data_IF_318788869633
#
_entry.id   IF_318788869633
#
_cell.length_a   1.000
_cell.length_b   1.000
_cell.length_c   1.000
_cell.angle_alpha   90.00
_cell.angle_beta   90.00
_cell.angle_gamma   90.00
#
_symmetry.space_group_name_H-M   'P 1'
#
loop_
_entity.id
_entity.type
_entity.pdbx_description
1 polymer ?
#
# COMPACT_ATOMS: atom_id res chain seq x y z
N UNK A 1 0.16 80.74 7.13
CA UNK A 1 0.39 81.35 7.99
C UNK A 1 1.43 80.67 8.58
N UNK A 2 3.00 80.72 8.49
CA UNK A 2 3.93 81.42 9.59
C UNK A 2 3.66 80.45 10.72
N UNK A 3 4.98 79.86 11.46
CA UNK A 3 6.41 80.14 11.11
C UNK A 3 6.83 79.20 12.20
N UNK A 4 7.64 78.83 11.36
CA UNK A 4 9.72 78.90 11.59
C UNK A 4 9.52 79.39 13.44
N UNK A 5 10.19 78.13 14.02
CA UNK A 5 11.51 78.40 14.80
C UNK A 5 12.76 77.24 14.97
N UNK A 6 13.70 77.78 14.69
CA UNK A 6 15.23 77.13 14.73
C UNK A 6 15.77 77.39 16.39
N UNK A 7 17.15 76.66 16.73
CA UNK A 7 17.72 75.93 16.58
C UNK A 7 17.92 75.12 17.99
N UNK A 8 18.83 74.67 18.84
CA UNK A 8 19.38 74.46 19.69
C UNK A 8 20.36 73.16 19.49
N UNK A 9 21.92 73.62 19.27
CA UNK A 9 22.92 72.91 19.60
C UNK A 9 23.36 72.85 20.83
N UNK A 10 23.96 71.87 21.19
CA UNK A 10 25.20 71.20 22.44
C UNK A 10 25.75 70.35 22.06
N UNK A 11 27.05 70.25 22.51
CA UNK A 11 27.81 69.57 22.44
C UNK A 11 28.83 68.77 23.02
N UNK A 12 29.19 67.70 22.89
CA UNK A 12 30.76 66.76 23.86
C UNK A 12 29.50 66.12 25.42
N UNK A 13 30.45 65.21 24.76
CA UNK A 13 31.56 64.04 25.70
C UNK A 13 31.73 62.87 25.28
N UNK A 14 32.51 62.48 24.27
CA UNK A 14 33.46 60.87 24.50
C UNK A 14 33.52 60.77 25.57
N UNK A 15 33.19 59.47 26.28
CA UNK A 15 34.04 58.32 27.14
C UNK A 15 33.81 57.21 26.72
N UNK A 16 35.34 57.03 26.31
CA UNK A 16 35.13 55.39 26.02
C UNK A 16 35.07 54.42 27.20
N UNK A 17 34.46 53.21 27.35
CA UNK A 17 34.59 52.23 28.34
C UNK A 17 34.59 51.08 27.53
N UNK A 18 35.51 50.26 27.83
CA UNK A 18 35.94 48.98 27.34
C UNK A 18 34.62 48.07 26.93
N UNK A 19 34.80 47.04 26.35
CA UNK A 19 34.02 45.69 25.68
C UNK A 19 34.44 45.19 26.85
N UNK A 20 33.03 44.10 26.94
CA UNK A 20 33.39 42.85 27.50
C UNK A 20 32.76 41.94 26.41
N UNK A 21 33.24 41.67 24.65
CA UNK A 21 32.64 40.59 23.89
C UNK A 21 33.46 39.27 23.95
N UNK A 22 33.77 38.32 24.97
CA UNK A 22 34.29 37.57 24.64
C UNK A 22 33.77 36.28 25.09
N UNK A 23 32.35 36.38 25.91
CA UNK A 23 31.61 35.05 26.88
C UNK A 23 30.71 34.68 26.01
N UNK A 24 30.02 35.31 25.28
CA UNK A 24 28.63 34.84 24.39
C UNK A 24 28.74 34.20 23.25
N UNK A 25 29.99 33.63 22.47
CA UNK A 25 29.85 32.67 21.78
C UNK A 25 30.10 31.12 21.81
N UNK A 26 29.98 30.59 22.94
CA UNK A 26 30.68 29.58 23.50
C UNK A 26 29.34 28.70 23.97
N UNK A 27 28.56 29.10 24.19
CA UNK A 27 26.47 28.39 24.58
C UNK A 27 25.81 28.50 24.02
N UNK A 28 26.10 28.83 22.38
CA UNK A 28 25.38 28.55 21.49
C UNK A 28 25.83 27.47 20.23
N UNK A 29 27.22 26.58 20.47
CA UNK A 29 27.22 25.70 19.53
C UNK A 29 26.77 24.20 20.46
N UNK A 30 26.34 24.25 21.75
CA UNK A 30 25.88 22.70 22.36
C UNK A 30 24.49 22.98 22.36
N UNK A 31 23.79 23.60 22.00
CA UNK A 31 21.76 23.48 21.63
C UNK A 31 21.95 22.81 20.05
N UNK A 32 22.53 23.20 19.36
CA UNK A 32 22.45 22.34 17.76
C UNK A 32 22.48 21.21 17.34
N UNK A 33 23.54 20.57 18.33
CA UNK A 33 24.13 19.21 18.63
C UNK A 33 22.49 18.21 19.22
N UNK A 34 21.49 18.70 19.92
CA UNK A 34 20.36 17.65 20.22
C UNK A 34 18.83 17.84 19.88
N UNK A 35 18.98 18.88 18.58
CA UNK A 35 17.92 18.65 17.85
C UNK A 35 17.88 17.92 16.81
N UNK A 36 19.23 17.02 16.26
CA UNK A 36 19.23 16.24 15.55
C UNK A 36 19.04 14.71 15.84
N UNK A 37 18.64 14.36 17.01
CA UNK A 37 18.81 12.87 17.13
C UNK A 37 16.98 12.43 17.33
N UNK A 38 15.63 12.69 17.01
CA UNK A 38 14.08 12.83 16.58
C UNK A 38 13.69 12.44 15.55
N UNK A 39 14.56 12.43 14.79
CA UNK A 39 14.14 11.82 13.12
C UNK A 39 13.52 10.29 13.43
N UNK A 40 12.87 9.63 14.29
CA UNK A 40 12.32 7.97 14.29
C UNK A 40 11.83 7.81 13.26
N UNK A 41 12.84 7.12 12.65
CA UNK A 41 13.16 6.40 11.27
C UNK A 41 11.30 5.98 11.72
N UNK A 42 10.15 6.17 11.02
CA UNK A 42 9.00 5.71 10.21
C UNK A 42 9.99 4.31 10.04
N UNK A 43 9.99 3.31 10.63
CA UNK A 43 10.38 2.20 9.97
C UNK A 43 9.46 2.09 8.55
N UNK A 44 9.31 2.44 7.26
CA UNK A 44 8.82 2.34 5.94
C UNK A 44 8.38 0.37 6.20
N UNK A 45 7.58 0.22 5.79
CA UNK A 45 6.91 -1.56 5.83
C UNK A 45 7.18 -1.94 4.28
N UNK A 46 8.95 -2.89 4.30
CA UNK A 46 9.02 -3.33 3.46
C UNK A 46 9.43 -4.71 3.97
N UNK A 47 8.96 -5.94 3.16
CA UNK A 47 9.16 -6.79 3.33
C UNK A 47 9.26 -7.89 1.85
N UNK A 48 9.62 -8.86 2.03
CA UNK A 48 9.10 -10.17 1.37
C UNK A 48 8.33 -11.08 1.87
N UNK A 49 7.78 -12.37 1.42
CA UNK A 49 7.89 -13.53 1.87
C UNK A 49 6.66 -14.28 0.77
N UNK A 50 7.02 -16.02 0.97
CA UNK A 50 6.07 -16.49 0.19
C UNK A 50 4.71 -17.03 0.75
N UNK A 51 3.63 -17.13 -0.28
CA UNK A 51 2.49 -17.31 0.09
C UNK A 51 2.32 -19.10 -0.39
N UNK A 52 2.02 -19.39 0.51
CA UNK A 52 1.22 -20.78 0.95
C UNK A 52 -0.21 -20.98 0.86
N UNK A 53 -0.62 -21.61 0.83
CA UNK A 53 -1.70 -22.56 1.13
C UNK A 53 -2.20 -23.94 1.83
N UNK A 54 -2.49 -24.61 2.93
CA UNK A 54 -2.84 -25.72 3.33
C UNK A 54 -4.37 -25.79 3.56
N UNK A 55 -4.81 -26.70 3.01
CA UNK A 55 -5.80 -27.33 2.82
C UNK A 55 -5.87 -28.69 3.42
N UNK A 56 -6.25 -28.91 4.75
CA UNK A 56 -6.28 -30.67 5.00
C UNK A 56 -4.68 -30.65 5.10
N UNK A 57 -4.39 -32.19 4.65
CA UNK A 57 -3.14 -32.33 4.04
C UNK A 57 -2.33 -31.47 3.26
N UNK A 58 -2.98 -31.35 2.77
CA UNK A 58 -1.96 -30.64 1.37
C UNK A 58 -1.71 -29.42 1.60
N UNK A 59 -0.40 -29.16 1.05
CA UNK A 59 0.31 -27.74 1.20
C UNK A 59 0.59 -27.47 -0.42
N UNK A 60 0.27 -26.08 -1.25
CA UNK A 60 0.42 -25.71 -2.08
C UNK A 60 1.07 -24.32 -1.81
N UNK A 61 2.32 -24.31 -2.98
CA UNK A 61 2.75 -22.94 -3.15
C UNK A 61 1.66 -21.87 -3.78
N UNK A 62 1.51 -20.71 -3.40
CA UNK A 62 0.39 -19.41 -3.89
C UNK A 62 1.47 -18.87 -4.90
N UNK A 63 2.58 -18.36 -4.42
CA UNK A 63 3.36 -17.40 -5.34
C UNK A 63 4.45 -16.78 -3.99
N UNK A 64 4.73 -15.50 -4.56
CA UNK A 64 5.46 -14.65 -3.82
C UNK A 64 4.79 -13.42 -3.55
N UNK A 65 4.85 -12.66 -2.69
CA UNK A 65 4.58 -11.43 -2.31
C UNK A 65 5.79 -10.35 -1.88
N UNK A 66 5.69 -9.16 -2.44
CA UNK A 66 6.41 -8.25 -1.66
C UNK A 66 6.02 -6.76 -1.33
N UNK A 67 6.46 -5.86 -0.07
CA UNK A 67 5.23 -5.01 0.28
C UNK A 67 6.21 -4.01 0.41
N UNK A 68 5.74 -3.09 0.07
CA UNK A 68 6.38 -0.84 0.44
C UNK A 68 5.25 -0.28 0.45
N UNK A 69 5.33 0.13 1.48
CA UNK A 69 4.38 2.00 2.08
C UNK A 69 2.71 1.39 1.73
N UNK A 70 2.28 0.83 1.27
CA UNK A 70 0.92 0.60 1.79
C UNK A 70 0.95 0.08 -0.52
N UNK A 71 1.91 -0.87 -0.83
CA UNK A 71 2.06 -1.26 -2.13
C UNK A 71 2.31 -2.42 -1.99
N UNK A 72 1.54 -3.21 -3.12
CA UNK A 72 2.13 -4.81 -2.94
C UNK A 72 1.98 -5.13 -4.38
N UNK A 73 3.09 -6.27 -4.75
CA UNK A 73 3.34 -6.62 -5.64
C UNK A 73 3.01 -8.46 -5.30
N UNK A 74 2.45 -9.04 -5.93
CA UNK A 74 2.16 -10.29 -5.87
C UNK A 74 2.34 -11.20 -7.02
N UNK A 75 3.31 -11.85 -7.00
CA UNK A 75 3.70 -13.17 -8.40
C UNK A 75 2.97 -14.58 -7.94
N UNK A 76 1.80 -14.56 -8.37
CA UNK A 76 1.01 -15.62 -8.04
C UNK A 76 1.81 -17.03 -8.97
N UNK A 77 1.93 -18.08 -8.65
CA UNK A 77 2.46 -19.39 -9.07
C UNK A 77 1.43 -19.97 -10.05
N UNK A 78 0.39 -19.39 -10.15
CA UNK A 78 -1.16 -19.85 -11.07
C UNK A 78 -0.72 -19.18 -12.50
N UNK A 79 0.34 -17.55 -12.58
CA UNK A 79 0.53 -16.81 -13.39
C UNK A 79 1.98 -16.33 -13.74
N UNK A 80 2.67 -17.32 -14.10
CA UNK A 80 4.08 -17.23 -14.29
C UNK A 80 4.90 -16.38 -15.07
N UNK A 81 3.84 -15.68 -16.00
CA UNK A 81 4.07 -15.29 -17.25
C UNK A 81 3.44 -13.36 -16.53
N UNK A 82 3.07 -12.97 -15.11
CA UNK A 82 2.60 -11.93 -14.82
C UNK A 82 2.33 -12.43 -13.43
N UNK A 83 2.04 -10.39 -12.88
CA UNK A 83 1.57 -10.43 -11.49
C UNK A 83 0.90 -9.48 -11.34
N UNK A 84 0.50 -9.22 -10.07
CA UNK A 84 -0.68 -8.30 -9.60
C UNK A 84 0.52 -7.03 -9.08
N UNK A 85 -0.57 -6.02 -8.80
CA UNK A 85 0.03 -4.76 -8.54
C UNK A 85 -0.84 -4.10 -7.44
N UNK A 86 -0.93 -4.05 -6.45
CA UNK A 86 -2.32 -3.37 -5.49
C UNK A 86 -1.59 -2.12 -4.60
N UNK A 87 -2.26 -1.00 -4.55
CA UNK A 87 -1.95 0.43 -4.01
C UNK A 87 -3.36 0.55 -3.06
N UNK A 88 -2.99 0.60 -1.91
CA UNK A 88 -4.12 1.20 -0.92
C UNK A 88 -4.21 2.82 -0.73
N UNK A 89 -3.09 2.93 -1.18
CA UNK A 89 -3.31 4.92 -1.40
C UNK A 89 -4.28 5.43 -2.04
N UNK A 90 -4.03 5.19 -3.48
CA UNK A 90 -5.41 5.12 -4.44
C UNK A 90 -6.24 3.57 -4.73
N UNK A 91 -6.65 2.86 -4.15
CA UNK A 91 -7.41 1.66 -3.98
C UNK A 91 -7.43 1.29 -5.63
N UNK A 92 -6.38 0.45 -5.82
CA UNK A 92 -6.28 -0.03 -7.29
C UNK A 92 -5.83 -1.53 -7.13
N UNK A 93 -5.97 -2.13 -8.16
CA UNK A 93 -5.32 -3.54 -8.32
C UNK A 93 -5.42 -3.69 -9.70
N UNK A 94 -4.15 -3.92 -10.39
CA UNK A 94 -3.49 -4.54 -11.63
C UNK A 94 -3.13 -5.41 -11.73
N UNK A 95 -3.38 -6.26 -13.17
CA UNK A 95 -2.75 -7.16 -13.33
C UNK A 95 -1.36 -6.83 -14.56
N UNK A 96 -0.30 -7.11 -14.60
CA UNK A 96 0.43 -6.52 -15.30
C UNK A 96 1.34 -8.01 -16.12
N UNK A 97 1.25 -7.91 -17.76
CA UNK A 97 2.12 -9.23 -18.19
C UNK A 97 3.10 -8.35 -19.32
N UNK A 98 4.15 -8.59 -18.83
CA UNK A 98 5.12 -7.86 -19.52
C UNK A 98 5.35 -8.04 -20.82
N UNK A 99 5.67 -9.78 -21.14
CA UNK A 99 5.71 -10.30 -22.17
C UNK A 99 4.89 -9.85 -23.22
N UNK A 100 3.66 -9.51 -23.11
CA UNK A 100 2.59 -8.91 -23.78
C UNK A 100 2.63 -7.77 -24.00
N UNK A 101 3.33 -6.98 -22.80
CA UNK A 101 3.01 -5.46 -22.97
C UNK A 101 2.19 -4.84 -22.49
N UNK A 102 0.76 -5.96 -21.90
CA UNK A 102 0.08 -4.94 -20.97
C UNK A 102 -0.51 -5.18 -19.96
N UNK A 103 -1.64 -4.12 -19.54
CA UNK A 103 -1.84 -4.40 -18.08
C UNK A 103 -3.36 -4.39 -17.97
N UNK A 104 -4.10 -4.60 -16.98
CA UNK A 104 -5.51 -4.57 -16.90
C UNK A 104 -5.68 -4.48 -15.35
N UNK A 105 -6.93 -3.86 -15.31
CA UNK A 105 -7.67 -4.04 -14.30
C UNK A 105 -7.89 -5.39 -13.78
N UNK A 106 -7.22 -5.86 -12.13
CA UNK A 106 -7.44 -6.97 -11.89
C UNK A 106 -8.64 -7.29 -10.93
N UNK A 107 -9.40 -6.53 -10.44
CA UNK A 107 -10.62 -6.14 -10.27
C UNK A 107 -11.23 -8.09 -9.23
N UNK A 108 -11.80 -8.95 -10.32
CA UNK A 108 -12.09 -10.07 -9.83
C UNK A 108 -11.25 -11.19 -10.11
N UNK A 109 -10.34 -10.77 -10.68
CA UNK A 109 -9.63 -11.86 -11.21
C UNK A 109 -8.86 -12.71 -9.81
N UNK A 110 -8.64 -12.32 -9.13
CA UNK A 110 -7.46 -13.28 -7.89
C UNK A 110 -8.09 -12.18 -6.66
N UNK A 111 -8.73 -13.57 -5.99
CA UNK A 111 -9.31 -12.94 -4.42
C UNK A 111 -8.24 -12.54 -3.19
N UNK A 112 -6.82 -13.04 -4.10
CA UNK A 112 -6.07 -12.79 -2.48
C UNK A 112 -5.70 -11.44 -2.94
N UNK A 113 -5.67 -10.59 -4.35
CA UNK A 113 -5.75 -9.26 -4.18
C UNK A 113 -6.59 -8.27 -3.32
N UNK A 114 -7.58 -9.09 -3.00
CA UNK A 114 -8.40 -8.16 -1.63
C UNK A 114 -7.79 -8.29 -0.39
N UNK A 115 -7.17 -10.01 -0.28
CA UNK A 115 -7.18 -10.31 0.97
C UNK A 115 -6.11 -10.21 1.40
N UNK A 116 -4.71 -9.81 0.87
CA UNK A 116 -3.52 -9.48 0.85
C UNK A 116 -3.23 -8.14 0.79
N UNK A 117 -3.66 -6.73 1.43
CA UNK A 117 -3.33 -6.09 1.18
C UNK A 117 -2.99 -5.13 2.66
N UNK A 118 -2.11 -4.03 2.46
CA UNK A 118 -1.95 -3.08 3.85
C UNK A 118 -2.98 -2.96 4.32
N UNK A 119 -2.74 -2.69 6.01
CA UNK A 119 -4.05 -2.25 6.47
C UNK A 119 -3.35 -1.42 7.55
N UNK A 120 -4.05 -0.13 8.16
CA UNK A 120 -3.86 0.16 9.77
C UNK A 120 -4.64 -0.69 10.60
N UNK A 121 -3.43 -1.19 11.52
CA UNK A 121 -4.00 -2.06 12.30
C UNK A 121 -4.84 -1.71 13.07
N UNK A 122 -5.06 -0.52 13.45
CA UNK A 122 -6.29 0.15 14.31
C UNK A 122 -7.68 0.04 13.23
N UNK A 123 -7.65 0.05 12.02
CA UNK A 123 -8.58 -0.26 11.44
C UNK A 123 -8.71 -1.06 10.16
N UNK A 124 -8.49 -2.50 9.87
CA UNK A 124 -8.21 -3.24 9.28
C UNK A 124 -9.56 -3.02 8.17
N UNK A 125 -10.52 -3.32 8.74
CA UNK A 125 -12.12 -3.33 8.21
C UNK A 125 -12.14 -2.39 6.74
N UNK A 126 -11.45 -1.06 7.02
CA UNK A 126 -11.24 0.47 6.40
C UNK A 126 -11.20 -0.62 4.76
N UNK A 127 -9.63 -1.20 5.26
CA UNK A 127 -8.84 -1.06 3.87
C UNK A 127 -9.32 -2.32 3.12
N UNK A 128 -9.99 -3.31 3.86
CA UNK A 128 -10.59 -4.66 3.50
C UNK A 128 -12.19 -3.81 2.53
N UNK A 129 -12.40 -2.95 3.13
CA UNK A 129 -13.63 -2.51 2.67
C UNK A 129 -13.30 -1.91 1.50
N UNK A 130 -12.43 -1.18 0.94
CA UNK A 130 -12.27 -0.51 0.04
C UNK A 130 -11.40 -1.15 -1.21
N UNK A 131 -10.60 -2.32 -0.93
CA UNK A 131 -10.78 -3.33 -1.64
C UNK A 131 -11.74 -4.05 -2.16
N UNK A 132 -13.24 -4.74 -1.38
CA UNK A 132 -13.83 -5.15 -1.51
C UNK A 132 -14.68 -4.41 -2.69
N UNK A 133 -14.92 -2.97 -2.26
CA UNK A 133 -15.65 -1.87 -3.66
C UNK A 133 -14.53 -2.27 -5.02
N UNK A 134 -13.53 -2.28 -5.00
CA UNK A 134 -12.89 -2.74 -6.23
C UNK A 134 -13.16 -3.51 -7.05
N UNK A 135 -13.81 -4.57 -6.39
CA UNK A 135 -14.19 -6.19 -7.15
C UNK A 135 -15.75 -6.14 -7.28
N UNK A 136 -16.28 -5.55 -6.32
CA UNK A 136 -18.27 -5.77 -6.56
C UNK A 136 -18.70 -4.28 -5.68
N UNK A 137 -18.78 -3.55 -6.91
CA UNK A 137 -18.97 -1.92 -6.26
C UNK A 137 -20.36 -1.79 -5.88
N UNK A 138 -21.45 -2.70 -6.29
CA UNK A 138 -22.82 -2.66 -6.26
C UNK A 138 -23.43 -3.60 -4.98
N UNK A 139 -22.70 -4.42 -4.54
CA UNK A 139 -22.85 -5.20 -3.37
C UNK A 139 -22.43 -5.53 -2.15
N UNK A 140 -22.76 -3.90 -1.64
CA UNK A 140 -21.80 -4.11 -0.41
C UNK A 140 -23.14 -4.02 0.72
N UNK A 141 -24.35 -4.24 0.53
CA UNK A 141 -25.03 -4.60 1.56
C UNK A 141 -24.94 -5.25 2.64
N UNK A 142 -24.77 -6.47 2.29
CA UNK A 142 -23.69 -7.74 2.97
C UNK A 142 -22.58 -7.63 3.65
N UNK A 143 -21.92 -6.83 3.32
CA UNK A 143 -20.59 -6.43 4.21
C UNK A 143 -20.35 -6.20 5.32
N UNK A 144 -19.44 -7.10 6.45
CA UNK A 144 -19.32 -7.11 7.87
C UNK A 144 -17.70 -7.50 7.80
N UNK A 145 -17.47 -6.71 8.77
CA UNK A 145 -16.04 -6.57 9.18
C UNK A 145 -15.52 -6.40 10.86
N UNK A 146 -15.15 -7.07 11.50
CA UNK A 146 -15.81 -6.81 13.11
C UNK A 146 -14.37 -8.03 13.80
N UNK A 147 -13.60 -7.32 14.56
CA UNK A 147 -12.20 -7.78 15.40
C UNK A 147 -13.48 -8.93 16.00
N UNK A 148 -12.52 -10.20 16.25
CA UNK A 148 -12.91 -11.70 16.41
C UNK A 148 -12.45 -11.79 18.25
N UNK A 149 -10.81 -12.18 17.98
CA UNK A 149 -10.32 -12.28 18.70
C UNK A 149 -8.47 -11.95 18.77
N UNK A 150 -7.55 -12.03 19.78
CA UNK A 150 -6.21 -12.11 19.79
C UNK A 150 -6.20 -13.31 19.65
N UNK A 151 -4.86 -13.79 19.03
CA UNK A 151 -3.95 -14.62 18.76
C UNK A 151 -2.85 -14.98 19.12
N UNK A 152 -1.95 -15.63 19.44
CA UNK A 152 -0.21 -15.82 19.04
C UNK A 152 0.06 -16.93 18.00
N UNK A 153 0.14 -16.12 17.03
CA UNK A 153 0.80 -17.11 15.71
C UNK A 153 2.62 -17.20 15.62
N UNK A 154 3.48 -18.28 15.25
CA UNK A 154 4.77 -18.09 15.75
C UNK A 154 5.51 -17.35 16.58
N UNK A 155 4.95 -16.60 18.05
CA UNK A 155 5.58 -16.19 18.81
C UNK A 155 5.17 -14.68 18.45
N UNK A 156 4.07 -14.62 17.47
CA UNK A 156 3.77 -12.69 17.51
C UNK A 156 2.42 -12.29 17.57
N UNK A 157 1.78 -11.61 18.30
CA UNK A 157 0.18 -11.19 19.10
C UNK A 157 -0.04 -10.95 17.46
N UNK A 158 -1.40 -11.44 17.04
CA UNK A 158 -2.14 -10.96 15.59
C UNK A 158 -3.14 -10.72 16.39
N UNK A 159 -4.08 -9.87 15.73
CA UNK A 159 -5.58 -9.34 15.73
C UNK A 159 -6.38 -10.34 14.66
N UNK A 160 -7.05 -10.86 15.39
CA UNK A 160 -7.63 -11.65 14.08
C UNK A 160 -9.48 -10.57 13.82
N UNK A 161 -9.88 -11.21 12.61
CA UNK A 161 -10.62 -10.21 12.21
C UNK A 161 -11.74 -11.28 10.97
N UNK A 162 -13.03 -10.68 11.76
CA UNK A 162 -14.37 -12.01 10.83
C UNK A 162 -14.56 -10.88 9.48
N UNK A 163 -14.37 -11.20 8.26
CA UNK A 163 -14.54 -10.81 7.20
C UNK A 163 -15.70 -11.67 6.51
N UNK A 164 -17.18 -11.17 5.92
CA UNK A 164 -18.32 -10.93 5.30
C UNK A 164 -18.05 -10.22 4.65
N UNK A 165 -17.65 -10.78 2.65
CA UNK A 165 -18.29 -10.25 1.96
C UNK A 165 -19.31 -10.41 0.77
N UNK A 166 -19.82 -10.39 -0.15
CA UNK A 166 -20.66 -10.85 -0.99
C UNK A 166 -20.41 -12.13 -1.68
N UNK A 167 -19.07 -11.87 -2.08
CA UNK A 167 -18.20 -13.30 -2.16
C UNK A 167 -17.46 -13.85 -2.33
N UNK A 168 -16.79 -13.71 -0.62
CA UNK A 168 -16.37 -14.26 0.28
C UNK A 168 -16.57 -13.94 1.93
N UNK A 169 -16.32 -15.09 2.67
CA UNK A 169 -16.02 -14.80 3.74
C UNK A 169 -14.73 -15.59 4.94
N UNK A 170 -14.16 -14.85 5.33
CA UNK A 170 -12.76 -15.13 5.94
C UNK A 170 -12.25 -14.67 7.28
N UNK A 171 -11.34 -15.29 7.35
CA UNK A 171 -10.67 -14.78 8.82
C UNK A 171 -9.60 -14.19 8.54
N UNK A 172 -9.10 -12.88 9.16
CA UNK A 172 -7.77 -12.42 8.44
C UNK A 172 -6.73 -12.29 9.98
N UNK A 173 -5.49 -12.89 10.18
CA UNK A 173 -4.63 -12.30 11.34
C UNK A 173 -3.56 -11.21 11.03
N UNK A 174 -3.88 -9.80 11.61
CA UNK A 174 -2.96 -9.20 11.54
C UNK A 174 -1.67 -8.59 12.08
N UNK A 175 -0.78 -8.86 11.53
CA UNK A 175 0.34 -8.48 11.66
C UNK A 175 0.17 -6.90 12.02
N UNK A 176 0.67 -6.18 13.62
CA UNK A 176 0.82 -5.23 13.88
C UNK A 176 2.32 -4.43 13.56
N UNK A 177 2.91 -5.18 13.50
CA UNK A 177 4.15 -4.59 13.22
C UNK A 177 4.87 -4.34 11.85
N UNK A 178 3.97 -5.31 11.02
CA UNK A 178 4.04 -5.67 9.27
C UNK A 178 2.90 -4.71 9.16
N UNK A 179 2.09 -4.22 9.81
CA UNK A 179 0.46 -3.50 9.28
C UNK A 179 -0.01 -4.31 8.02
N UNK A 180 -0.18 -5.66 8.29
CA UNK A 180 -0.82 -6.36 7.35
C UNK A 180 -0.87 -7.85 7.55
N UNK A 181 -1.71 -8.32 7.16
CA UNK A 181 -2.56 -10.01 6.89
C UNK A 181 -1.10 -10.66 6.68
N UNK A 182 -1.19 -11.51 7.64
CA UNK A 182 -0.05 -12.89 7.27
C UNK A 182 -0.79 -13.80 7.84
N UNK A 183 -1.87 -13.89 7.34
CA UNK A 183 -3.06 -15.32 7.59
C UNK A 183 -4.49 -14.90 7.12
N UNK A 184 -5.06 -15.86 6.49
CA UNK A 184 -6.15 -15.44 5.72
C UNK A 184 -6.70 -17.13 5.94
N UNK A 185 -8.04 -17.28 6.54
CA UNK A 185 -8.69 -18.79 6.60
C UNK A 185 -9.70 -18.28 6.08
N UNK A 186 -9.97 -19.18 5.13
CA UNK A 186 -11.43 -19.12 4.13
C UNK A 186 -12.56 -20.24 4.44
N UNK A 187 -13.54 -19.34 4.00
CA UNK A 187 -15.02 -20.56 4.61
C UNK A 187 -14.75 -21.91 4.40
N UNK A 188 -14.36 -22.64 2.86
CA UNK A 188 -13.60 -23.65 3.32
C UNK A 188 -12.95 -24.45 3.89
N UNK A 189 -12.04 -23.88 4.56
CA UNK A 189 -11.46 -24.01 5.67
C UNK A 189 -9.69 -23.89 5.00
N UNK A 190 -9.68 -23.42 4.23
CA UNK A 190 -8.25 -23.18 3.39
C UNK A 190 -7.55 -22.09 4.16
N UNK A 191 -6.43 -22.23 4.69
CA UNK A 191 -5.38 -21.30 5.33
C UNK A 191 -4.15 -21.11 4.34
N UNK A 192 -4.30 -19.83 3.95
CA UNK A 192 -3.23 -19.09 3.21
C UNK A 192 -2.33 -18.34 3.81
N UNK A 193 -1.16 -18.69 3.86
CA UNK A 193 -0.42 -17.87 5.34
C UNK A 193 1.03 -17.52 4.43
N UNK A 194 1.45 -16.24 4.76
CA UNK A 194 2.70 -15.56 4.59
C UNK A 194 3.73 -16.14 5.19
N UNK A 195 5.05 -17.19 4.66
CA UNK A 195 5.27 -17.47 5.58
C UNK A 195 7.55 -17.09 4.97
N UNK A 196 8.22 -17.02 5.40
CA UNK A 196 9.51 -16.88 5.35
C UNK A 196 9.18 -14.91 5.45
N UNK A 197 8.56 -14.53 5.92
CA UNK A 197 8.65 -13.06 6.04
C UNK A 197 10.16 -12.41 6.39
N UNK A 198 10.62 -11.42 5.25
CA UNK A 198 12.27 -10.96 4.88
C UNK A 198 12.05 -9.50 5.40
N UNK A 199 12.31 -9.21 6.31
CA UNK A 199 12.24 -7.74 6.50
C UNK A 199 13.28 -7.23 5.21
N UNK A 200 13.48 -6.34 4.46
CA UNK A 200 14.32 -5.87 3.11
C UNK A 200 13.72 -5.10 2.36
N UNK A 201 15.12 -3.92 1.81
CA UNK A 201 14.35 -2.93 1.12
C UNK A 201 13.94 -3.04 -0.12
N UNK A 202 12.79 -2.50 -0.38
CA UNK A 202 12.14 -3.03 -2.12
C UNK A 202 12.26 -1.97 -3.00
N UNK A 203 13.13 -2.12 -3.80
CA UNK A 203 13.07 -0.89 -5.05
C UNK A 203 11.67 -0.58 -5.37
N UNK A 204 11.43 1.20 -5.21
CA UNK A 204 10.36 1.58 -5.68
C UNK A 204 9.69 1.16 -7.32
N UNK A 205 10.27 0.93 -8.38
CA UNK A 205 10.23 0.54 -9.56
C UNK A 205 9.69 -1.15 -9.45
N UNK A 206 9.97 -1.58 -8.15
CA UNK A 206 9.14 -2.85 -8.09
C UNK A 206 7.20 -3.30 -8.42
N UNK A 207 7.27 -1.89 -7.90
CA UNK A 207 5.63 -1.81 -7.36
C UNK A 207 5.22 -0.42 -8.96
N UNK A 208 5.91 -0.39 -9.90
CA UNK A 208 5.09 0.72 -10.57
C UNK A 208 5.01 -0.52 -12.02
N UNK A 209 4.09 -0.12 -12.70
CA UNK A 209 3.82 -0.57 -14.32
C UNK A 209 5.09 -0.34 -15.05
N UNK A 210 5.84 -1.09 -15.83
CA UNK A 210 6.54 -0.93 -16.30
C UNK A 210 6.49 0.02 -17.84
N UNK A 211 7.42 0.96 -18.10
CA UNK A 211 7.46 1.81 -19.17
C UNK A 211 6.65 0.67 -20.25
N UNK A 212 5.76 1.44 -21.16
CA UNK A 212 5.94 1.26 -22.75
C UNK A 212 4.44 0.13 -22.35
N UNK A 213 4.12 -0.27 -21.28
CA UNK A 213 2.99 -1.04 -21.36
C UNK A 213 1.64 -0.66 -21.78
N UNK A 214 0.13 -1.30 -21.82
CA UNK A 214 -0.67 -0.65 -22.70
C UNK A 214 -1.68 -1.44 -21.49
N UNK A 215 -2.75 -0.25 -21.28
CA UNK A 215 -3.76 -0.49 -20.74
C UNK A 215 -4.65 -1.37 -21.64
N UNK A 216 -5.07 -2.88 -21.37
CA UNK A 216 -6.03 -3.83 -22.02
C UNK A 216 -7.19 -3.31 -21.57
N UNK A 217 -8.48 -3.13 -22.49
CA UNK A 217 -9.65 -2.99 -22.47
C UNK A 217 -10.41 -4.17 -22.88
N UNK A 218 -10.81 -5.13 -21.86
CA UNK A 218 -11.79 -6.31 -22.85
C UNK A 218 -12.72 -5.66 -23.49
N UNK A 219 -13.84 -5.08 -22.97
CA UNK A 219 -14.84 -4.34 -23.64
C UNK A 219 -14.58 -3.62 -25.09
N UNK A 220 -13.73 -2.81 -25.06
CA UNK A 220 -13.20 -2.39 -26.53
C UNK A 220 -12.48 -3.44 -27.37
N UNK A 221 -12.02 -4.14 -27.02
CA UNK A 221 -11.64 -5.75 -27.66
C UNK A 221 -13.03 -6.23 -28.18
N UNK A 222 -13.82 -6.52 -27.58
CA UNK A 222 -15.22 -7.22 -27.85
C UNK A 222 -16.13 -6.25 -28.94
N UNK A 223 -16.35 -4.93 -28.54
CA UNK A 223 -16.62 -4.02 -29.55
C UNK A 223 -16.30 -3.77 -30.64
N UNK A 224 -14.62 -4.01 -30.67
CA UNK A 224 -14.00 -4.37 -32.03
C UNK A 224 -14.10 -5.74 -33.08
N UNK A 225 -14.45 -7.05 -32.43
CA UNK A 225 -15.03 -8.31 -32.87
C UNK A 225 -16.05 -8.10 -33.14
N UNK A 226 -17.24 -7.59 -32.69
CA UNK A 226 -18.54 -7.71 -33.40
C UNK A 226 -18.91 -6.89 -34.46
N UNK A 227 -17.76 -5.57 -34.85
CA UNK A 227 -17.79 -4.58 -35.64
C UNK A 227 -16.88 -5.19 -36.32
N UNK A 228 -16.19 -5.94 -36.61
CA UNK A 228 -15.48 -6.78 -37.92
C UNK A 228 -16.44 -7.56 -38.38
N UNK A 229 -16.25 -7.77 -39.92
CA UNK A 229 -16.57 -8.51 -40.71
C UNK A 229 -16.51 -10.42 -40.72
N UNK A 230 -15.60 -10.86 -39.29
CA UNK A 230 -15.54 -12.01 -38.77
C UNK A 230 -17.05 -12.80 -38.74
N UNK A 231 -18.12 -11.97 -38.49
CA UNK A 231 -19.12 -12.39 -38.11
C UNK A 231 -20.43 -12.55 -39.21
N UNK A 232 -19.96 -12.36 -40.78
CA UNK A 232 -20.73 -12.48 -41.79
C UNK A 232 -21.23 -13.62 -41.46
N UNK A 233 -22.94 -14.00 -41.75
CA UNK A 233 -23.11 -15.15 -41.48
C UNK A 233 -23.33 -16.26 -42.55
N UNK A 234 -23.08 -17.43 -42.36
CA UNK A 234 -22.65 -18.49 -43.46
C UNK A 234 -23.81 -18.09 -44.66
N UNK A 235 -23.72 -17.82 -45.87
CA UNK A 235 -24.92 -18.18 -46.30
C UNK A 235 -25.60 -19.37 -46.38
N UNK A 236 -27.20 -19.74 -46.00
CA UNK A 236 -27.87 -20.72 -45.63
C UNK A 236 -27.47 -21.36 -46.75
N UNK A 237 -27.13 -22.73 -46.74
CA UNK A 237 -26.65 -23.70 -47.96
C UNK A 237 -28.56 -24.05 -48.03
N UNK A 238 -28.58 -23.51 -49.46
CA UNK A 238 -29.94 -24.66 -49.73
C UNK A 238 -29.90 -26.39 -50.22
#
# INVERSE_FOLDING_TARGET
>A
MSAMNRPGNFSMKLNAQASPARSLLKASLLAAVFLAATAGSVEAQQFSADLVAKKDETTTALGRLRVSDGKVRLEAAAWPDGFFLIDIAGPAAYFVRPGARVFMDAKQSSPLTGMFAPVDPNDPCRQWLAMAQLSAPTDLATWRCQHDHEETVAGRKMDVYRVAAPSSTFLGWVDREHKFPVQIKTEDGTMITAEHIRDELQPAQTFEIPAGMRKFDPKALIQRIKQSDVWVAQPDSE
#
